data_IF_595580909099
#
_entry.id   IF_595580909099
#
_cell.length_a   1.000
_cell.length_b   1.000
_cell.length_c   1.000
_cell.angle_alpha   90.00
_cell.angle_beta   90.00
_cell.angle_gamma   90.00
#
_symmetry.space_group_name_H-M   'P 1'
#
loop_
_entity.id
_entity.type
_entity.pdbx_description
1 polymer ?
#
# COMPACT_ATOMS: atom_id res chain seq x y z
N UNK A 1 -1.43 11.11 16.97
CA UNK A 1 -1.28 9.45 17.04
C UNK A 1 -1.21 9.34 16.23
N UNK A 2 -0.28 7.93 15.56
CA UNK A 2 -0.29 7.16 14.50
C UNK A 2 -1.11 6.09 14.61
N UNK A 3 -1.71 5.58 13.40
CA UNK A 3 -2.59 4.54 13.21
C UNK A 3 -1.63 3.28 12.97
N UNK A 4 -1.20 2.62 13.58
CA UNK A 4 -0.84 1.23 13.74
C UNK A 4 -1.66 0.45 13.06
N UNK A 5 -1.22 -0.23 11.59
CA UNK A 5 -2.09 -0.95 10.48
C UNK A 5 -1.67 -2.11 10.35
N UNK A 6 -1.96 -3.29 10.43
CA UNK A 6 -1.45 -4.72 10.35
C UNK A 6 -1.55 -5.39 9.36
N UNK A 7 -1.16 -5.95 8.62
CA UNK A 7 -0.80 -6.56 7.18
C UNK A 7 -1.86 -7.92 6.96
N UNK A 8 -2.81 -8.18 6.54
CA UNK A 8 -3.53 -9.54 6.48
C UNK A 8 -2.59 -10.98 7.15
N UNK A 9 -1.77 -10.78 6.05
CA UNK A 9 -1.03 -11.77 6.54
C UNK A 9 -0.55 -11.94 8.11
N UNK A 10 0.00 -10.86 8.69
CA UNK A 10 0.32 -10.72 9.90
C UNK A 10 -1.41 -11.51 10.69
N UNK A 11 -2.15 -10.66 10.72
CA UNK A 11 -3.11 -11.15 11.34
C UNK A 11 -3.57 -12.86 11.12
N UNK A 12 -3.66 -13.03 9.59
CA UNK A 12 -3.43 -14.69 9.82
C UNK A 12 -2.56 -15.58 10.52
N UNK A 13 -1.35 -15.15 10.36
CA UNK A 13 -0.46 -15.57 11.39
C UNK A 13 -1.14 -15.45 12.72
N UNK A 14 -1.62 -14.39 13.36
CA UNK A 14 -1.78 -14.42 14.57
C UNK A 14 -3.00 -15.22 15.13
N UNK A 15 -4.03 -15.54 14.25
CA UNK A 15 -5.15 -16.42 14.13
C UNK A 15 -4.82 -17.94 14.34
N UNK A 16 -3.57 -18.50 13.66
CA UNK A 16 -2.98 -19.30 13.89
C UNK A 16 -2.55 -20.03 15.11
N UNK A 17 -1.65 -18.76 15.65
CA UNK A 17 -1.11 -18.82 17.25
C UNK A 17 -1.97 -18.94 18.16
N UNK A 18 -3.72 -18.16 17.95
CA UNK A 18 -4.29 -18.26 18.40
C UNK A 18 -5.27 -19.49 18.68
N UNK A 19 -5.01 -20.27 17.60
CA UNK A 19 -5.60 -21.91 17.86
C UNK A 19 -4.94 -22.49 18.94
N UNK A 20 -3.81 -22.36 19.13
CA UNK A 20 -2.87 -23.23 19.87
C UNK A 20 -2.07 -22.23 21.15
N UNK A 21 -2.66 -21.39 21.42
CA UNK A 21 -1.23 -20.35 22.70
C UNK A 21 -2.56 -19.43 23.13
N UNK A 22 -3.02 -18.92 24.51
CA UNK A 22 -3.96 -17.76 25.04
C UNK A 22 -3.26 -16.72 24.25
N UNK A 23 -4.21 -15.92 24.40
CA UNK A 23 -4.23 -14.91 24.21
C UNK A 23 -3.50 -13.59 24.81
N UNK A 24 -2.99 -14.16 25.71
CA UNK A 24 -2.23 -13.31 26.68
C UNK A 24 -0.48 -14.04 26.28
N UNK A 25 -0.42 -15.30 25.81
CA UNK A 25 0.99 -15.07 25.06
C UNK A 25 0.90 -14.84 23.67
N UNK A 26 -0.02 -15.01 23.12
CA UNK A 26 0.01 -14.64 21.58
C UNK A 26 0.58 -13.14 21.76
N UNK A 27 -0.17 -12.11 22.55
CA UNK A 27 0.32 -10.60 23.23
C UNK A 27 1.66 -10.62 23.27
N UNK A 28 2.16 -11.15 24.02
CA UNK A 28 3.46 -10.98 24.56
C UNK A 28 4.47 -11.51 23.21
N UNK A 29 4.26 -12.56 22.49
CA UNK A 29 5.06 -13.26 21.07
C UNK A 29 5.57 -11.80 20.45
N UNK A 30 3.84 -11.59 20.03
CA UNK A 30 3.84 -10.43 18.62
C UNK A 30 3.75 -8.78 19.30
N UNK A 31 4.32 -8.54 20.39
CA UNK A 31 4.07 -6.98 20.58
C UNK A 31 2.35 -6.25 20.57
N UNK A 32 1.43 -7.09 20.48
CA UNK A 32 0.03 -6.47 20.38
C UNK A 32 -0.59 -6.39 21.18
N UNK A 33 -1.63 -5.61 21.76
CA UNK A 33 -2.38 -5.25 22.43
C UNK A 33 -3.37 -6.10 22.87
N UNK A 34 -3.66 -6.85 23.45
CA UNK A 34 -4.75 -7.62 23.46
C UNK A 34 -6.02 -7.55 23.02
N UNK A 35 -6.45 -6.63 23.38
CA UNK A 35 -7.73 -5.82 23.16
C UNK A 35 -7.79 -5.97 20.93
N UNK A 36 -6.69 -5.45 20.91
CA UNK A 36 -6.79 -5.60 19.68
C UNK A 36 -6.51 -7.45 18.83
N UNK A 37 -5.90 -8.35 19.47
CA UNK A 37 -6.05 -9.71 18.93
C UNK A 37 -7.34 -10.42 19.12
N UNK A 38 -8.39 -9.84 20.61
CA UNK A 38 -9.64 -10.56 20.65
C UNK A 38 -10.78 -9.57 19.42
N UNK A 39 -10.02 -8.86 18.34
CA UNK A 39 -11.49 -8.26 17.72
C UNK A 39 -10.94 -9.20 16.37
N UNK A 40 -9.84 -9.75 16.24
CA UNK A 40 -9.51 -10.53 15.03
C UNK A 40 -10.34 -11.38 14.53
N UNK A 41 -10.92 -12.56 15.54
CA UNK A 41 -11.18 -13.89 15.68
C UNK A 41 -12.93 -13.61 14.97
N UNK A 42 -13.08 -12.34 15.50
CA UNK A 42 -14.72 -11.78 14.83
C UNK A 42 -14.21 -11.56 13.43
N UNK A 43 -13.44 -11.31 13.03
CA UNK A 43 -12.89 -11.03 11.46
C UNK A 43 -12.69 -12.31 10.96
N UNK A 44 -12.62 -13.15 11.50
CA UNK A 44 -11.40 -14.13 10.79
C UNK A 44 -11.99 -14.79 9.59
N UNK A 45 -13.97 -14.97 9.41
CA UNK A 45 -13.93 -15.46 8.10
C UNK A 45 -13.96 -14.47 6.94
N UNK A 46 -13.90 -12.98 7.29
CA UNK A 46 -13.80 -12.11 6.31
C UNK A 46 -12.15 -11.83 5.95
N UNK A 47 -11.57 -12.47 6.92
CA UNK A 47 -10.25 -12.15 6.57
C UNK A 47 -9.53 -13.59 5.71
N UNK A 48 -10.28 -14.54 6.21
CA UNK A 48 -9.75 -16.00 5.62
C UNK A 48 -10.41 -15.86 3.95
N UNK A 49 -11.96 -15.09 3.47
CA UNK A 49 -12.19 -14.75 2.09
C UNK A 49 -11.44 -13.99 1.60
N UNK A 50 -10.50 -13.11 1.85
CA UNK A 50 -9.60 -11.84 0.88
C UNK A 50 -8.71 -12.71 0.34
N UNK A 51 -9.19 -12.70 -1.00
CA UNK A 51 -8.61 -12.89 -2.21
C UNK A 51 -7.66 -11.93 -2.60
N UNK A 52 -7.31 -10.52 -2.32
CA UNK A 52 -6.59 -9.75 -2.48
C UNK A 52 -5.57 -9.71 -2.30
N UNK A 53 -4.55 -8.58 -1.99
CA UNK A 53 -2.92 -8.96 -1.61
C UNK A 53 -2.40 -9.22 -0.19
N UNK A 54 -2.51 -10.02 0.44
CA UNK A 54 -2.47 -10.50 1.80
C UNK A 54 -1.12 -9.94 2.09
N UNK A 55 -0.38 -9.41 1.61
CA UNK A 55 0.95 -8.98 2.41
C UNK A 55 0.76 -7.22 1.71
N UNK A 56 1.86 -6.26 2.59
CA UNK A 56 1.51 -4.71 2.09
C UNK A 56 3.09 -4.94 1.38
N UNK A 57 2.42 -5.32 0.29
CA UNK A 57 3.21 -4.84 -1.17
C UNK A 57 3.87 -3.30 -1.41
N UNK A 58 5.56 -3.11 -0.61
CA UNK A 58 6.02 -2.17 -1.50
C UNK A 58 6.49 -3.12 -2.81
N UNK A 59 5.45 -2.81 -3.95
CA UNK A 59 5.42 -3.11 -5.29
C UNK A 59 6.85 -2.70 -6.24
N UNK A 60 7.71 -2.50 -5.27
CA UNK A 60 9.20 -1.65 -6.08
C UNK A 60 9.89 -3.27 -5.68
N UNK A 61 10.69 -3.83 -6.98
CA UNK A 61 12.18 -4.71 -6.88
C UNK A 61 12.87 -3.68 -5.29
N UNK A 62 13.66 -4.58 -5.31
CA UNK A 62 14.96 -4.64 -4.17
C UNK A 62 15.64 -3.81 -4.60
N UNK A 63 16.67 -3.09 -3.73
CA UNK A 63 16.81 -2.30 -4.65
C UNK A 63 18.75 -2.64 -5.28
N UNK A 64 18.79 -3.63 -5.06
CA UNK A 64 19.87 -4.52 -5.95
C UNK A 64 19.63 -4.67 -7.64
N UNK A 65 18.73 -5.42 -7.50
CA UNK A 65 17.63 -5.13 -8.46
C UNK A 65 17.74 -3.94 -9.60
N UNK A 66 17.69 -2.84 -9.01
CA UNK A 66 17.67 -1.61 -9.26
C UNK A 66 18.71 -1.29 -10.17
N UNK A 67 19.64 -1.56 -9.44
CA UNK A 67 21.32 -0.94 -9.50
C UNK A 67 21.61 -1.82 -10.76
N UNK A 68 21.49 -3.07 -11.11
CA UNK A 68 22.33 -4.19 -12.25
C UNK A 68 20.86 -3.20 -13.44
N UNK A 69 19.78 -3.04 -13.42
CA UNK A 69 18.92 -3.08 -14.20
C UNK A 69 19.19 -1.33 -14.50
N UNK A 70 19.99 -0.46 -13.95
CA UNK A 70 20.07 1.04 -14.43
C UNK A 70 21.22 0.96 -15.10
N UNK A 71 22.38 -0.11 -15.16
CA UNK A 71 23.70 -0.29 -15.33
C UNK A 71 23.39 -0.53 -17.01
N UNK A 72 22.72 -1.84 -16.81
CA UNK A 72 22.60 -2.42 -18.07
C UNK A 72 21.58 -2.06 -18.85
N UNK A 73 20.82 -0.97 -18.61
CA UNK A 73 19.79 -0.76 -19.49
C UNK A 73 20.27 0.33 -20.75
N UNK A 74 21.16 1.26 -20.26
CA UNK A 74 21.80 2.06 -21.03
C UNK A 74 22.97 1.90 -21.84
N UNK A 75 23.69 0.91 -21.86
CA UNK A 75 24.32 0.10 -22.54
C UNK A 75 23.88 -0.54 -23.83
N UNK A 76 22.38 -1.51 -23.70
CA UNK A 76 21.68 -2.17 -24.67
C UNK A 76 21.18 -0.89 -25.20
N UNK A 77 20.48 0.35 -24.76
CA UNK A 77 19.87 1.08 -25.53
C UNK A 77 21.06 1.80 -26.44
N UNK A 78 22.42 2.16 -25.64
CA UNK A 78 23.27 2.80 -27.19
C UNK A 78 23.70 1.60 -27.81
N UNK A 79 23.57 0.60 -27.49
CA UNK A 79 23.76 -0.78 -28.69
C UNK A 79 23.12 -0.44 -29.96
N UNK A 80 21.81 -1.08 -29.64
CA UNK A 80 20.80 -1.24 -30.02
C UNK A 80 20.76 0.08 -31.25
N UNK A 81 20.16 1.19 -30.48
CA UNK A 81 20.13 2.35 -31.27
C UNK A 81 21.18 3.62 -31.37
N UNK A 82 22.80 2.86 -31.80
CA UNK A 82 23.97 3.64 -31.83
C UNK A 82 23.78 4.11 -33.40
N UNK A 83 22.81 3.86 -34.48
CA UNK A 83 22.80 4.52 -35.75
C UNK A 83 21.48 5.54 -35.33
N UNK A 84 21.23 5.77 -34.62
CA UNK A 84 19.95 7.24 -34.43
C UNK A 84 20.56 8.40 -33.93
N UNK A 85 20.62 9.45 -34.24
CA UNK A 85 20.63 10.97 -33.80
C UNK A 85 19.96 10.66 -32.06
N UNK A 86 20.85 11.99 -31.62
CA UNK A 86 20.16 11.81 -30.25
C UNK A 86 18.93 12.97 -30.24
N UNK A 87 19.11 13.93 -31.63
CA UNK A 87 17.97 14.24 -31.54
C UNK A 87 16.78 13.76 -32.02
N UNK A 88 16.48 12.59 -32.42
CA UNK A 88 15.51 11.66 -32.54
C UNK A 88 15.04 11.00 -31.48
N UNK A 89 15.37 11.17 -29.80
CA UNK A 89 15.37 10.57 -28.63
C UNK A 89 14.22 11.62 -28.17
N UNK A 90 13.24 11.00 -28.12
CA UNK A 90 12.24 11.92 -27.12
C UNK A 90 11.71 11.10 -25.66
N UNK A 91 11.45 11.89 -24.60
CA UNK A 91 10.94 11.73 -23.61
C UNK A 91 9.36 11.61 -23.96
N UNK A 92 8.82 10.31 -23.43
CA UNK A 92 7.39 9.82 -23.56
C UNK A 92 7.30 9.65 -22.59
N UNK A 93 7.45 10.56 -21.16
CA UNK A 93 6.55 11.11 -19.99
C UNK A 93 4.83 10.67 -19.71
N UNK A 94 3.98 10.45 -19.80
CA UNK A 94 2.40 11.00 -19.88
C UNK A 94 2.66 12.06 -18.04
N UNK A 95 2.83 13.21 -18.97
CA UNK A 95 2.68 14.07 -17.44
C UNK A 95 0.54 14.27 -17.64
N UNK A 96 0.57 13.22 -16.49
CA UNK A 96 -0.72 12.91 -15.95
C UNK A 96 -1.48 14.92 -15.57
N UNK A 97 -2.05 15.12 -16.47
CA UNK A 97 -3.13 16.49 -16.14
C UNK A 97 -4.01 15.99 -15.09
N UNK A 98 -3.70 16.21 -14.28
CA UNK A 98 -4.74 16.75 -12.84
C UNK A 98 -5.37 17.82 -13.50
N UNK A 99 -6.72 17.98 -13.65
CA UNK A 99 -7.44 19.26 -13.51
C UNK A 99 -7.53 18.79 -11.55
N UNK A 100 -7.48 19.82 -11.43
CA UNK A 100 -7.58 20.90 -10.28
C UNK A 100 -9.05 20.75 -9.66
N UNK A 101 -10.02 19.70 -10.04
CA UNK A 101 -11.19 20.31 -10.31
C UNK A 101 -11.70 20.44 -8.78
N UNK A 102 -12.41 21.15 -7.79
CA UNK A 102 -12.83 21.53 -6.73
C UNK A 102 -13.82 19.89 -6.49
N UNK A 103 -13.66 20.01 -5.09
CA UNK A 103 -14.45 18.34 -4.84
C UNK A 103 -15.74 18.94 -4.93
N UNK A 104 -16.33 17.49 -5.98
CA UNK A 104 -17.68 17.64 -6.32
C UNK A 104 -18.78 17.54 -4.78
N UNK A 105 -18.05 17.03 -3.67
CA UNK A 105 -18.85 17.23 -2.56
C UNK A 105 -17.95 18.11 -1.40
N UNK A 106 -19.00 18.64 -0.76
CA UNK A 106 -18.31 19.34 0.80
C UNK A 106 -18.75 18.38 2.22
N UNK A 107 -18.09 18.10 2.50
CA UNK A 107 -17.95 17.19 3.87
C UNK A 107 -19.05 18.44 5.14
N UNK A 108 -19.88 17.71 5.22
CA UNK A 108 -20.57 18.31 6.63
C UNK A 108 -20.41 17.38 7.42
N UNK A 109 -20.97 17.64 9.04
CA UNK A 109 -21.19 17.11 9.93
C UNK A 109 -22.20 16.27 9.78
N UNK A 110 -22.30 14.63 10.69
CA UNK A 110 -23.28 13.89 10.15
C UNK A 110 -25.15 14.64 10.83
N UNK A 111 -25.62 15.11 9.72
CA UNK A 111 -27.23 15.47 10.44
C UNK A 111 -26.75 17.20 10.39
N UNK A 112 -25.65 17.94 9.88
CA UNK A 112 -25.39 19.58 9.75
C UNK A 112 -25.94 19.72 8.14
N UNK A 113 -25.82 21.20 8.02
CA UNK A 113 -26.04 21.94 6.81
C UNK A 113 -24.71 21.74 6.36
N UNK A 114 -24.53 21.35 4.85
CA UNK A 114 -23.64 21.69 3.41
C UNK A 114 -23.03 23.57 3.36
N UNK A 115 -24.32 24.16 3.82
CA UNK A 115 -23.94 25.44 2.94
C UNK A 115 -23.00 26.20 4.22
N UNK A 116 -22.10 26.53 3.52
CA UNK A 116 -20.30 27.58 3.47
C UNK A 116 -21.91 28.65 3.84
N UNK A 117 -21.05 29.26 4.69
CA UNK A 117 -21.66 30.84 5.11
C UNK A 117 -20.78 31.72 3.98
N UNK A 118 -22.05 32.30 3.03
CA UNK A 118 -20.78 33.63 2.61
C UNK A 118 -21.07 34.58 3.77
N UNK A 119 -19.52 35.17 4.11
CA UNK A 119 -19.11 36.62 4.84
C UNK A 119 -19.56 37.28 4.02
#
# INVERSE_FOLDING_TARGET
MTRITYSIAFKLEALKLLETLSDYKVAGLLNVARRTLRNWPKQRNELLAYKGNKKRLKSKKPQGDLSELRDEFPLEFHRSYSAHSKECTYNVDETGFYYDMPPHYICAERGGSSKISAG
#
